data_IF_938707037154
#
_entry.id   IF_938707037154
#
_cell.length_a   1.000
_cell.length_b   1.000
_cell.length_c   1.000
_cell.angle_alpha   90.00
_cell.angle_beta   90.00
_cell.angle_gamma   90.00
#
_symmetry.space_group_name_H-M   'P 1'
#
loop_
_entity.id
_entity.type
_entity.pdbx_description
1 polymer ?
#
# COMPACT_ATOMS: atom_id res chain seq x y z
N UNK A 1 -0.89 -3.83 -11.30
CA UNK A 1 0.30 -3.80 -12.10
C UNK A 1 0.08 -5.68 -12.55
N UNK A 2 0.59 -5.97 -13.30
CA UNK A 2 0.78 -7.41 -14.36
C UNK A 2 1.65 -8.58 -13.87
N UNK A 3 1.46 -9.29 -13.52
CA UNK A 3 2.57 -10.39 -12.51
C UNK A 3 1.96 -11.80 -13.04
N UNK A 4 3.31 -12.46 -13.15
CA UNK A 4 3.11 -13.93 -13.70
C UNK A 4 4.06 -14.58 -12.26
N UNK A 5 3.12 -15.92 -12.33
CA UNK A 5 3.61 -17.11 -10.80
C UNK A 5 3.84 -18.28 -11.95
N UNK A 6 4.77 -19.13 -11.78
CA UNK A 6 5.28 -19.78 -12.13
C UNK A 6 5.02 -21.18 -11.24
N UNK A 7 4.01 -22.14 -11.32
CA UNK A 7 4.25 -23.21 -10.47
C UNK A 7 4.58 -24.41 -11.12
N UNK A 8 5.60 -24.91 -10.61
CA UNK A 8 6.53 -26.43 -10.97
C UNK A 8 5.90 -27.32 -10.48
N UNK A 9 5.85 -28.40 -10.91
CA UNK A 9 5.64 -30.13 -10.35
C UNK A 9 7.25 -30.40 -9.91
N UNK A 10 6.99 -31.64 -9.16
CA UNK A 10 7.81 -32.02 -8.28
C UNK A 10 9.42 -32.57 -9.55
N UNK A 11 8.41 -32.89 -10.54
CA UNK A 11 8.99 -33.60 -11.34
C UNK A 11 9.78 -32.74 -12.67
N UNK A 12 9.31 -31.67 -12.41
CA UNK A 12 10.59 -30.62 -13.08
C UNK A 12 11.45 -29.88 -12.87
N UNK A 13 12.54 -29.75 -14.02
CA UNK A 13 13.97 -29.43 -13.63
C UNK A 13 13.94 -27.63 -13.39
N UNK A 14 13.74 -27.09 -12.30
CA UNK A 14 13.59 -25.65 -12.24
C UNK A 14 14.78 -24.75 -12.34
N UNK A 15 15.97 -25.23 -12.17
CA UNK A 15 16.98 -25.00 -12.37
C UNK A 15 16.97 -24.77 -14.22
N UNK A 16 16.63 -25.19 -14.68
CA UNK A 16 17.02 -25.50 -16.16
C UNK A 16 15.81 -24.45 -16.51
N UNK A 17 14.26 -24.09 -15.97
CA UNK A 17 13.27 -23.56 -16.68
C UNK A 17 13.84 -22.20 -16.11
N UNK A 18 13.91 -22.32 -14.59
CA UNK A 18 14.50 -20.81 -14.48
C UNK A 18 15.86 -19.69 -15.48
N UNK A 19 16.54 -20.96 -15.91
CA UNK A 19 17.47 -20.58 -16.94
C UNK A 19 16.92 -19.93 -18.24
N UNK A 20 16.23 -20.68 -18.45
CA UNK A 20 15.77 -20.72 -20.25
C UNK A 20 15.00 -18.88 -19.72
N UNK A 21 13.85 -19.21 -18.80
CA UNK A 21 13.12 -17.75 -18.43
C UNK A 21 13.93 -16.51 -18.32
N UNK A 22 15.31 -16.76 -17.88
CA UNK A 22 16.30 -15.45 -17.61
C UNK A 22 16.99 -14.89 -18.91
N UNK A 23 17.60 -16.00 -19.47
CA UNK A 23 17.58 -15.53 -21.20
C UNK A 23 16.98 -15.58 -21.99
N UNK A 24 15.49 -15.50 -22.51
CA UNK A 24 15.05 -14.98 -22.81
C UNK A 24 14.50 -13.70 -22.47
N UNK A 25 14.68 -13.62 -21.34
CA UNK A 25 13.96 -12.27 -20.73
C UNK A 25 15.04 -11.03 -20.54
N UNK A 26 16.32 -11.74 -20.80
CA UNK A 26 17.43 -10.58 -21.10
C UNK A 26 17.55 -9.82 -22.42
N UNK A 27 16.72 -10.40 -23.17
CA UNK A 27 16.31 -10.00 -24.40
C UNK A 27 15.16 -8.77 -24.49
N UNK A 28 14.47 -8.85 -23.71
CA UNK A 28 13.39 -8.13 -23.24
C UNK A 28 13.43 -7.27 -22.36
N UNK A 29 14.67 -6.98 -21.91
CA UNK A 29 15.00 -6.16 -20.84
C UNK A 29 15.23 -6.63 -19.14
N UNK A 30 14.82 -7.79 -19.16
CA UNK A 30 14.82 -8.41 -17.70
C UNK A 30 15.45 -7.93 -16.85
N UNK A 31 15.22 -7.67 -15.87
CA UNK A 31 16.06 -7.36 -14.27
C UNK A 31 15.36 -8.14 -13.05
N UNK A 32 16.84 -8.59 -12.22
CA UNK A 32 16.63 -8.96 -11.01
C UNK A 32 15.90 -7.93 -10.22
N UNK A 33 15.16 -8.10 -9.29
CA UNK A 33 14.53 -7.39 -8.34
C UNK A 33 14.01 -7.89 -7.44
N UNK A 34 14.10 -7.49 -5.48
CA UNK A 34 14.18 -7.76 -4.55
C UNK A 34 12.68 -7.58 -3.63
N UNK A 35 12.33 -7.95 -2.93
CA UNK A 35 11.82 -7.50 -1.62
C UNK A 35 11.49 -5.77 -1.22
N UNK A 36 12.36 -5.51 -1.18
CA UNK A 36 12.16 -3.60 -0.84
C UNK A 36 11.79 -2.88 -1.96
N UNK A 37 12.02 -3.32 -3.44
CA UNK A 37 10.96 -2.91 -4.36
C UNK A 37 9.77 -3.64 -4.70
N UNK A 38 9.28 -4.81 -4.40
CA UNK A 38 7.62 -4.95 -3.86
C UNK A 38 7.54 -4.54 -2.53
N UNK A 39 7.74 -3.72 -1.53
CA UNK A 39 7.20 -3.79 -0.75
C UNK A 39 7.22 -1.58 -0.69
N UNK A 40 7.99 -0.92 -1.70
CA UNK A 40 7.29 -0.08 -1.94
C UNK A 40 6.37 0.18 -2.99
N UNK A 41 6.27 -0.76 -4.26
CA UNK A 41 5.12 -0.46 -4.97
C UNK A 41 3.88 -0.90 -4.41
N UNK A 42 3.52 -1.79 -3.71
CA UNK A 42 2.52 -2.09 -2.44
C UNK A 42 2.12 -1.07 -2.05
N UNK A 43 3.12 -0.25 -1.22
CA UNK A 43 2.39 0.90 -0.21
C UNK A 43 1.92 2.00 -1.08
N UNK A 44 2.55 2.12 -2.44
CA UNK A 44 2.27 3.21 -3.02
C UNK A 44 0.55 3.02 -4.06
N UNK A 45 0.71 1.54 -3.77
CA UNK A 45 -0.52 1.12 -4.86
C UNK A 45 -1.67 1.21 -4.09
N UNK A 46 -1.70 1.12 -2.59
CA UNK A 46 -2.03 1.25 -1.61
C UNK A 46 -2.44 -0.54 -1.01
N UNK A 47 -1.58 -1.40 -1.90
CA UNK A 47 -2.04 -2.80 -1.75
C UNK A 47 -1.87 -3.46 -0.41
N UNK A 48 -3.03 -3.50 0.56
CA UNK A 48 -2.58 -4.31 1.90
C UNK A 48 -2.26 -5.40 2.17
N UNK A 49 -1.56 -5.91 3.31
CA UNK A 49 -1.04 -6.85 3.42
C UNK A 49 -1.49 -7.44 4.78
N UNK A 50 -0.50 -8.14 6.13
CA UNK A 50 -0.72 -8.92 6.90
C UNK A 50 -0.45 -7.37 7.99
N UNK A 51 0.03 -6.44 7.67
CA UNK A 51 0.55 -5.79 8.64
C UNK A 51 -1.04 -4.38 8.78
N UNK A 52 -1.35 -4.06 7.64
CA UNK A 52 -2.40 -3.44 7.60
C UNK A 52 -4.11 -3.76 8.07
N UNK A 53 -4.10 -4.99 8.63
CA UNK A 53 -5.38 -5.66 9.20
C UNK A 53 -5.28 -6.61 10.16
N UNK A 54 -5.72 -6.77 11.19
CA UNK A 54 -6.19 -7.61 12.15
C UNK A 54 -7.45 -8.72 11.99
N UNK A 55 -7.44 -9.54 13.07
CA UNK A 55 -9.08 -10.11 13.56
C UNK A 55 -10.27 -9.07 14.03
N UNK A 56 -9.87 -7.79 14.31
CA UNK A 56 -10.74 -6.76 14.35
C UNK A 56 -10.84 -5.81 13.52
N UNK A 57 -10.20 -5.51 12.42
CA UNK A 57 -10.58 -4.87 11.45
C UNK A 57 -11.40 -5.12 10.31
N UNK A 58 -12.53 -4.44 10.14
CA UNK A 58 -13.85 -4.84 8.78
C UNK A 58 -13.42 -4.34 7.89
N UNK A 59 -13.84 -4.74 6.57
CA UNK A 59 -13.74 -4.32 5.14
C UNK A 59 -13.54 -2.74 5.27
N UNK A 60 -14.22 -2.56 5.85
CA UNK A 60 -14.76 -1.19 5.88
C UNK A 60 -13.49 -0.22 6.00
N UNK A 61 -13.27 -0.70 7.61
CA UNK A 61 -12.32 -0.31 7.95
C UNK A 61 -10.89 0.15 7.10
N UNK A 62 -10.78 -1.04 6.26
CA UNK A 62 -9.45 -1.49 5.02
C UNK A 62 -9.95 -0.51 3.75
N UNK A 63 -10.94 -0.08 3.78
CA UNK A 63 -11.51 0.98 2.18
C UNK A 63 -11.84 -0.17 1.27
N UNK A 64 -12.14 -0.98 1.44
CA UNK A 64 -12.26 -2.60 0.73
C UNK A 64 -14.03 -2.73 0.80
N UNK A 65 -14.74 -1.86 1.46
CA UNK A 65 -16.52 -1.86 1.72
C UNK A 65 -17.03 -2.20 0.16
N UNK A 66 -15.72 -1.58 -1.35
CA UNK A 66 -16.87 -1.80 -2.47
C UNK A 66 -16.85 -3.32 -3.15
N UNK A 67 -15.57 -4.40 -2.03
CA UNK A 67 -16.19 -5.96 -2.32
C UNK A 67 -16.72 -6.12 -1.18
N UNK A 68 -17.64 -5.67 -0.23
CA UNK A 68 -18.93 -6.12 0.36
C UNK A 68 -19.77 -5.93 -0.41
N UNK A 69 -20.77 -7.31 -0.97
CA UNK A 69 -22.21 -7.26 -1.19
C UNK A 69 -22.95 -7.24 -0.33
N UNK A 70 -23.72 -6.65 0.13
CA UNK A 70 -24.61 -6.23 1.73
C UNK A 70 -25.98 -6.70 1.08
N UNK A 71 -26.61 -6.80 -0.40
CA UNK A 71 -27.49 -7.24 -0.91
C UNK A 71 -27.72 -8.84 -0.87
N UNK A 72 -26.32 -9.63 -0.87
CA UNK A 72 -26.43 -11.44 -0.97
C UNK A 72 -27.26 -11.41 0.63
N UNK A 73 -28.08 -12.49 0.13
CA UNK A 73 -28.53 -12.59 1.66
C UNK A 73 -28.21 -12.91 2.69
N UNK A 74 -26.97 -14.19 2.78
CA UNK A 74 -26.62 -14.89 3.73
C UNK A 74 -24.83 -14.97 3.35
N UNK A 75 -24.27 -14.67 4.64
CA UNK A 75 -23.20 -14.63 4.71
C UNK A 75 -22.21 -14.82 5.93
N UNK A 76 -21.19 -15.39 6.71
CA UNK A 76 -20.98 -14.91 7.81
C UNK A 76 -20.22 -13.67 7.86
N UNK A 77 -20.88 -13.00 9.04
CA UNK A 77 -20.38 -11.75 9.68
C UNK A 77 -21.72 -10.68 8.83
N UNK A 78 -22.34 -10.96 8.20
CA UNK A 78 -23.49 -9.75 7.86
C UNK A 78 -23.80 -8.75 8.47
N UNK A 79 -24.50 -9.37 9.94
CA UNK A 79 -25.43 -8.79 11.07
C UNK A 79 -24.12 -7.70 11.79
N UNK A 80 -23.13 -8.13 11.53
CA UNK A 80 -21.77 -7.52 12.03
C UNK A 80 -21.38 -6.08 11.19
N UNK A 81 -21.06 -6.57 9.99
CA UNK A 81 -20.96 -5.67 8.94
C UNK A 81 -22.09 -4.48 8.43
N UNK A 82 -23.18 -4.67 9.14
CA UNK A 82 -24.41 -4.16 8.76
C UNK A 82 -24.01 -3.19 10.25
N UNK A 83 -23.68 -2.86 11.09
CA UNK A 83 -24.04 -2.41 12.56
C UNK A 83 -22.58 -1.61 12.54
N UNK A 84 -21.32 -2.19 11.53
CA UNK A 84 -19.82 -1.58 11.30
C UNK A 84 -20.30 0.00 10.99
N UNK A 85 -19.40 0.64 11.27
CA UNK A 85 -18.48 2.36 10.59
C UNK A 85 -18.70 2.03 8.91
N UNK A 86 -19.00 2.05 8.58
CA UNK A 86 -18.90 2.37 6.60
C UNK A 86 -17.77 3.15 6.10
N UNK A 87 -17.16 3.84 6.65
CA UNK A 87 -16.31 4.49 6.48
C UNK A 87 -14.80 3.94 6.53
N UNK A 88 -13.68 4.47 5.56
CA UNK A 88 -12.18 3.79 5.39
C UNK A 88 -11.50 4.28 6.92
N UNK A 89 -10.79 3.97 7.45
CA UNK A 89 -9.78 4.29 8.51
C UNK A 89 -8.67 4.11 7.73
N UNK A 90 -8.44 3.13 7.21
CA UNK A 90 -6.96 3.00 6.27
C UNK A 90 -6.90 3.96 4.79
N UNK A 91 -5.50 4.75 5.08
CA UNK A 91 -5.34 5.88 4.16
C UNK A 91 -3.60 5.63 3.79
N UNK A 92 -3.12 6.26 2.61
CA UNK A 92 -1.97 6.80 2.47
C UNK A 92 -1.60 7.67 3.33
N UNK A 93 -0.32 7.84 3.57
CA UNK A 93 0.68 9.17 4.39
C UNK A 93 1.87 9.00 3.43
N UNK A 94 2.44 10.57 3.08
CA UNK A 94 3.86 11.09 2.66
C UNK A 94 4.56 11.94 3.58
N UNK A 95 5.56 11.35 3.63
CA UNK A 95 6.54 12.12 5.07
C UNK A 95 7.88 12.76 4.15
N UNK A 96 8.14 13.68 4.64
CA UNK A 96 9.20 14.67 4.20
C UNK A 96 10.31 14.36 4.55
N UNK A 97 11.03 14.05 3.90
CA UNK A 97 12.51 13.93 4.25
C UNK A 97 12.69 12.53 5.48
N UNK A 98 12.16 11.99 5.22
CA UNK A 98 12.04 10.55 6.19
C UNK A 98 11.51 9.47 6.14
N UNK A 99 11.68 8.41 6.77
CA UNK A 99 10.73 6.90 7.23
C UNK A 99 9.96 7.19 8.09
N UNK A 100 8.22 6.94 8.02
CA UNK A 100 7.98 6.86 9.23
C UNK A 100 8.36 5.25 10.24
N UNK A 101 8.58 4.90 11.41
CA UNK A 101 8.76 3.68 12.01
C UNK A 101 7.35 3.58 12.28
N UNK A 102 7.66 1.75 11.74
CA UNK A 102 5.97 1.31 12.02
C UNK A 102 5.97 0.58 13.54
N UNK A 103 4.34 0.75 13.82
CA UNK A 103 3.75 0.96 14.77
C UNK A 103 3.99 1.97 15.75
N UNK A 104 4.37 3.18 14.64
CA UNK A 104 4.20 4.35 15.67
C UNK A 104 3.45 5.31 15.69
N UNK A 105 2.75 6.26 16.50
CA UNK A 105 1.64 6.97 16.84
C UNK A 105 1.87 8.23 15.80
N UNK A 106 0.70 8.72 14.84
CA UNK A 106 0.77 9.76 14.49
C UNK A 106 0.03 10.72 15.00
N UNK A 107 0.15 12.02 15.06
CA UNK A 107 -0.52 12.82 15.85
C UNK A 107 -0.89 14.37 14.97
N UNK A 108 -1.99 15.11 15.55
CA UNK A 108 -2.00 16.42 15.53
C UNK A 108 -1.92 17.22 16.67
N UNK A 109 -1.06 18.12 16.71
CA UNK A 109 -0.47 18.69 18.39
C UNK A 109 0.17 17.62 19.24
N UNK A 110 -0.78 17.17 20.26
CA UNK A 110 -0.60 16.55 21.32
C UNK A 110 -1.54 15.48 21.19
N UNK A 111 -2.69 15.19 20.35
CA UNK A 111 -3.33 14.75 19.76
C UNK A 111 -2.61 13.32 19.11
N UNK A 112 -3.33 12.19 19.61
CA UNK A 112 -2.61 10.64 19.39
C UNK A 112 -4.04 10.40 18.24
N UNK A 113 -3.96 10.34 16.79
CA UNK A 113 -5.19 10.20 16.01
C UNK A 113 -5.15 9.14 14.83
N UNK A 114 -3.82 8.38 15.38
CA UNK A 114 -3.38 6.50 14.10
C UNK A 114 -2.31 6.16 14.69
N UNK A 115 -1.75 5.21 13.43
CA UNK A 115 -0.77 4.32 13.89
C UNK A 115 0.04 4.00 12.29
N UNK A 116 0.99 4.12 12.09
CA UNK A 116 1.88 3.53 11.58
C UNK A 116 1.79 2.10 10.78
N UNK A 117 0.98 1.11 9.83
CA UNK A 117 1.09 0.02 9.47
C UNK A 117 1.92 -0.46 9.03
N UNK A 118 2.55 0.32 7.55
CA UNK A 118 3.90 -0.28 7.11
C UNK A 118 4.04 1.30 6.63
N UNK A 119 5.66 1.36 6.07
CA UNK A 119 6.48 2.36 5.80
C UNK A 119 7.68 1.94 4.97
N UNK A 120 7.99 2.63 3.65
CA UNK A 120 8.99 2.75 3.22
C UNK A 120 9.54 4.05 2.41
N UNK A 121 10.94 4.36 1.87
CA UNK A 121 11.00 4.83 0.89
C UNK A 121 10.33 4.81 -0.33
N UNK A 122 9.99 5.68 -0.92
CA UNK A 122 9.07 5.69 -2.11
C UNK A 122 10.76 6.64 -3.15
N UNK A 123 11.41 5.98 -4.12
CA UNK A 123 12.36 6.35 -4.95
C UNK A 123 11.75 7.25 -5.77
N UNK A 124 10.19 7.02 -6.40
CA UNK A 124 9.51 7.53 -7.34
C UNK A 124 8.90 8.69 -6.82
N UNK A 125 8.65 8.79 -5.51
CA UNK A 125 7.83 9.83 -4.98
C UNK A 125 8.68 10.85 -4.04
N UNK A 126 10.07 10.35 -3.90
CA UNK A 126 11.22 11.01 -3.19
C UNK A 126 10.75 11.21 -2.09
N UNK A 127 10.07 10.68 -1.52
CA UNK A 127 9.67 10.79 -0.06
C UNK A 127 9.40 9.39 0.94
N UNK A 128 9.33 9.81 2.12
CA UNK A 128 9.03 8.26 2.68
C UNK A 128 7.28 8.34 2.35
N UNK A 129 6.63 6.86 2.35
CA UNK A 129 5.25 6.07 1.88
C UNK A 129 4.77 5.38 3.37
N UNK A 130 3.81 5.81 3.54
CA UNK A 130 3.59 4.78 4.44
C UNK A 130 1.58 4.37 4.67
N UNK A 131 1.20 3.31 4.70
CA UNK A 131 -0.38 2.22 5.00
C UNK A 131 -0.37 3.31 6.94
N UNK A 132 -1.54 3.71 6.96
CA UNK A 132 -1.91 4.19 8.09
C UNK A 132 -3.15 3.71 8.39
N UNK A 133 -3.22 3.70 9.49
CA UNK A 133 -4.50 2.83 10.33
C UNK A 133 -4.94 4.21 11.22
N UNK A 134 -5.97 5.47 10.86
CA UNK A 134 -6.70 6.17 11.98
C UNK A 134 -7.86 5.90 12.80
N UNK A 135 -7.59 6.27 13.89
CA UNK A 135 -8.67 6.44 14.96
C UNK A 135 -9.88 6.73 14.45
N UNK A 136 -10.09 8.46 13.77
CA UNK A 136 -10.86 8.45 14.01
C UNK A 136 -11.32 8.87 12.20
N UNK A 137 -12.19 8.20 11.51
CA UNK A 137 -12.46 8.45 10.10
C UNK A 137 -12.55 9.53 9.58
N UNK A 138 -13.02 10.65 10.14
CA UNK A 138 -13.24 11.75 9.94
C UNK A 138 -11.72 12.65 9.69
N UNK A 139 -9.99 12.01 9.93
CA UNK A 139 -9.32 12.28 9.38
C UNK A 139 -9.01 11.41 8.43
N UNK A 140 -8.70 11.76 7.23
CA UNK A 140 -8.91 11.48 6.30
C UNK A 140 -7.68 12.33 5.00
N UNK A 141 -7.74 12.16 3.59
CA UNK A 141 -6.88 12.87 2.71
C UNK A 141 -6.83 14.06 3.25
N UNK A 142 -5.21 14.54 2.69
CA UNK A 142 -4.63 16.20 3.13
C UNK A 142 -5.29 16.51 4.11
N UNK A 143 -4.90 15.71 5.24
CA UNK A 143 -4.52 16.43 7.06
C UNK A 143 -2.93 15.96 6.71
N UNK A 144 -2.86 17.24 7.39
CA UNK A 144 -1.16 17.04 8.08
C UNK A 144 -1.03 16.62 9.35
N UNK A 145 -0.04 15.77 10.01
CA UNK A 145 0.12 15.06 10.61
C UNK A 145 1.62 15.24 10.88
N UNK A 146 2.19 14.35 12.50
CA UNK A 146 3.44 14.31 12.59
C UNK A 146 3.69 12.61 12.59
N UNK A 147 4.75 12.44 12.40
CA UNK A 147 5.27 11.08 13.07
C UNK A 147 6.83 11.11 13.25
N UNK A 148 7.01 9.83 14.09
CA UNK A 148 8.45 9.62 14.32
C UNK A 148 9.10 8.81 13.42
N UNK A 149 9.98 8.98 13.10
CA UNK A 149 10.77 8.12 11.70
C UNK A 149 11.53 7.21 11.94
N UNK A 150 12.16 6.31 11.45
CA UNK A 150 13.32 5.17 11.84
C UNK A 150 14.22 5.65 12.38
N UNK A 151 15.11 7.11 12.64
CA UNK A 151 16.04 7.57 13.02
C UNK A 151 15.50 8.67 14.43
N UNK A 152 14.60 8.15 14.32
CA UNK A 152 14.07 8.35 15.74
C UNK A 152 13.41 10.34 15.94
N UNK A 153 13.70 10.51 14.93
CA UNK A 153 13.31 12.25 14.64
C UNK A 153 11.75 12.08 14.26
N UNK A 154 11.32 13.50 14.50
CA UNK A 154 9.74 13.74 14.24
C UNK A 154 9.53 14.25 12.79
N UNK A 155 8.85 13.83 12.17
CA UNK A 155 8.63 14.55 10.61
C UNK A 155 7.37 15.20 10.27
N UNK A 156 7.06 15.78 9.35
CA UNK A 156 6.30 16.48 9.09
C UNK A 156 5.40 15.38 7.90
N UNK A 157 4.02 15.03 7.68
CA UNK A 157 3.30 14.23 6.88
C UNK A 157 2.58 14.92 6.82
N UNK A 158 1.74 13.55 5.03
CA UNK A 158 0.24 14.35 5.01
C UNK A 158 0.00 13.32 4.43
N UNK A 159 -1.36 12.97 4.96
CA UNK A 159 -2.97 11.85 4.78
C UNK A 159 -3.17 12.26 3.04
N UNK A 160 -2.96 11.27 2.67
CA UNK A 160 -3.56 10.88 1.27
C UNK A 160 -4.37 9.69 0.51
N UNK A 161 -5.27 9.86 -0.71
CA UNK A 161 -5.84 8.97 -0.65
C UNK A 161 -4.91 7.94 -1.60
N UNK A 162 -5.64 6.49 -1.22
CA UNK A 162 -5.12 5.70 -1.92
C UNK A 162 -5.87 4.98 -3.17
N UNK A 163 -5.04 4.44 -4.62
CA UNK A 163 -3.06 4.55 -4.26
C UNK A 163 -2.52 5.80 -4.04
N UNK A 164 -1.68 5.87 -4.14
CA UNK A 164 -1.02 7.54 -4.11
C UNK A 164 -0.60 8.18 -5.34
N UNK A 165 -0.82 7.49 -6.25
CA UNK A 165 -0.18 7.66 -7.39
C UNK A 165 -1.13 6.44 -8.71
N UNK A 166 -1.69 7.35 -9.59
CA UNK A 166 -2.37 6.37 -10.94
C UNK A 166 -3.33 5.90 -10.38
N UNK A 167 -4.04 6.54 -10.07
CA UNK A 167 -5.66 6.39 -9.43
C UNK A 167 -6.57 5.22 -10.03
N UNK A 168 -6.26 5.50 -11.44
CA UNK A 168 -7.34 4.94 -12.65
C UNK A 168 -6.85 3.72 -13.08
N UNK A 169 -5.27 3.19 -12.43
CA UNK A 169 -4.48 1.84 -12.74
C UNK A 169 -4.33 2.19 -14.13
N UNK A 170 -4.10 3.07 -14.94
CA UNK A 170 -3.74 3.16 -16.38
C UNK A 170 -2.15 2.24 -16.77
N UNK A 171 -2.02 2.60 -16.01
CA UNK A 171 0.08 1.96 -15.95
C UNK A 171 -0.57 0.27 -15.48
N UNK A 172 -1.25 -0.43 -14.59
CA UNK A 172 -0.78 -1.52 -13.85
C UNK A 172 -2.01 -1.80 -15.67
N UNK A 173 -2.85 -1.89 -16.17
CA UNK A 173 -3.33 -1.98 -17.12
C UNK A 173 -3.04 -1.46 -18.78
N UNK A 174 -1.51 -1.33 -18.31
CA UNK A 174 -0.83 -1.00 -20.11
C UNK A 174 -1.40 -0.13 -20.75
N UNK A 175 -2.23 1.05 -20.38
CA UNK A 175 -2.78 2.05 -20.90
C UNK A 175 -1.47 3.36 -20.65
N UNK A 176 -1.00 3.88 -19.68
CA UNK A 176 -0.20 4.18 -19.78
C UNK A 176 1.37 3.26 -19.76
N UNK A 177 2.35 3.82 -20.25
CA UNK A 177 3.53 2.67 -20.75
C UNK A 177 4.66 3.51 -20.64
N UNK A 178 4.77 4.44 -20.05
CA UNK A 178 5.20 6.15 -20.00
C UNK A 178 6.43 5.64 -18.85
N UNK A 179 7.14 5.56 -18.62
CA UNK A 179 8.49 5.49 -17.30
C UNK A 179 8.56 6.69 -17.03
N UNK A 180 7.62 7.37 -16.06
CA UNK A 180 8.49 8.66 -15.40
C UNK A 180 9.78 8.53 -15.44
N UNK A 181 10.34 10.02 -15.33
CA UNK A 181 11.69 9.92 -15.23
C UNK A 181 12.00 11.12 -14.13
N UNK A 182 11.38 10.96 -12.64
CA UNK A 182 11.09 11.70 -11.69
C UNK A 182 9.98 11.69 -10.60
N UNK A 183 9.94 12.41 -9.83
CA UNK A 183 8.66 12.35 -9.15
C UNK A 183 7.76 12.83 -9.20
N UNK A 184 6.64 12.51 -9.12
CA UNK A 184 5.08 12.61 -9.10
C UNK A 184 4.85 13.95 -8.05
N UNK A 185 4.69 14.87 -8.55
CA UNK A 185 4.01 16.38 -7.55
C UNK A 185 3.30 16.02 -6.44
N UNK A 186 3.46 16.37 -5.12
CA UNK A 186 2.22 16.27 -4.44
C UNK A 186 1.04 17.01 -4.88
N UNK A 187 0.02 16.04 -5.05
CA UNK A 187 -1.20 17.08 -5.02
C UNK A 187 -2.14 16.72 -3.60
#
# INVERSE_FOLDING_TARGET
ELGWEFYLRPENDAHKIGNHIWEIGLKYGMILTGTPVFRARRIEAGLMGTTEFDSTTTPFDAGLGHFVQMDKQNFIGREALEKADKRSRTFGMRVLGGIAERGRTISIGDDLIGTVCSSTWSPYQECGVALVRMDDPEKGPSTEVKVTGTDGKTYSAKLCSLPMYDSEGAIARGKNTTIPNGPQPWK
#
